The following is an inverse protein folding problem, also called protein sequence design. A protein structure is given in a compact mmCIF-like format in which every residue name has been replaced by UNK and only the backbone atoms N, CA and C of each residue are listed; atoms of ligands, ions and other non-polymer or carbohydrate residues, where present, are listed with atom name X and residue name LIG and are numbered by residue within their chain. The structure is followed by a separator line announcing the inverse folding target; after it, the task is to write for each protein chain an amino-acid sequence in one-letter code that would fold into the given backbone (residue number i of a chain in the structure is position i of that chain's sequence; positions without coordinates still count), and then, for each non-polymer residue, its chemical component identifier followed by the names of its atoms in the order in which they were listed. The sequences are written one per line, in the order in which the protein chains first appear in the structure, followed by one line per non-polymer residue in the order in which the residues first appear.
data_IF_730919969078
#
_entry.id   IF_730919969078
#
_cell.length_a   1.000
_cell.length_b   1.000
_cell.length_c   1.000
_cell.angle_alpha   90.00
_cell.angle_beta   90.00
_cell.angle_gamma   90.00
#
_symmetry.space_group_name_H-M   'P 1'
#
loop_
_entity.id
_entity.type
_entity.pdbx_description
1 polymer ?
#
# COMPACT_ATOMS: atom_id res chain seq x y z
N UNK A 1 -21.94 -41.26 -75.86
CA UNK A 1 -22.26 -42.22 -75.32
C UNK A 1 -22.53 -42.11 -73.08
N UNK A 2 -23.51 -41.95 -73.73
CA UNK A 2 -24.61 -42.86 -72.96
C UNK A 2 -23.81 -43.99 -71.55
N UNK A 3 -24.43 -43.88 -70.30
CA UNK A 3 -25.64 -44.48 -70.08
C UNK A 3 -25.79 -45.67 -69.51
N UNK A 4 -26.19 -46.93 -68.98
CA UNK A 4 -27.03 -46.51 -67.65
C UNK A 4 -27.26 -47.75 -66.46
N UNK A 5 -26.91 -47.51 -65.53
CA UNK A 5 -28.43 -48.81 -64.67
C UNK A 5 -28.10 -49.89 -64.74
N UNK A 6 -28.36 -50.50 -63.58
CA UNK A 6 -29.09 -51.65 -62.98
C UNK A 6 -28.56 -53.23 -63.59
N UNK A 7 -28.51 -54.26 -62.04
CA UNK A 7 -29.67 -54.22 -61.01
C UNK A 7 -29.19 -55.52 -60.72
N UNK A 8 -29.74 -55.57 -59.05
CA UNK A 8 -30.35 -57.02 -58.17
C UNK A 8 -30.10 -58.46 -58.99
N UNK A 9 -29.69 -59.71 -57.88
CA UNK A 9 -30.61 -59.90 -57.22
C UNK A 9 -30.34 -61.18 -56.12
N UNK A 10 -31.07 -61.39 -55.24
CA UNK A 10 -31.16 -62.04 -53.73
C UNK A 10 -31.75 -63.36 -54.35
N UNK A 11 -32.15 -64.79 -53.15
CA UNK A 11 -32.16 -64.73 -51.98
C UNK A 11 -31.26 -65.19 -51.48
N UNK A 12 -31.40 -66.16 -49.78
CA UNK A 12 -32.40 -66.60 -49.26
C UNK A 12 -31.94 -67.45 -47.81
N UNK A 13 -33.00 -67.65 -46.69
CA UNK A 13 -33.05 -68.05 -45.46
C UNK A 13 -33.26 -69.25 -45.30
N UNK A 14 -33.32 -70.70 -44.96
CA UNK A 14 -33.22 -70.37 -43.33
C UNK A 14 -32.52 -71.73 -42.30
N UNK A 15 -31.79 -71.20 -41.15
CA UNK A 15 -31.34 -72.92 -40.36
C UNK A 15 -31.59 -72.51 -39.53
N UNK A 16 -32.72 -72.77 -38.51
CA UNK A 16 -32.64 -72.91 -37.15
C UNK A 16 -32.23 -74.18 -36.00
N UNK A 17 -31.14 -73.95 -35.00
CA UNK A 17 -31.60 -75.17 -33.88
C UNK A 17 -31.15 -74.30 -32.95
N UNK A 18 -31.57 -75.06 -31.75
CA UNK A 18 -32.05 -74.44 -30.45
C UNK A 18 -30.35 -74.66 -29.37
N UNK A 19 -30.38 -73.68 -28.12
CA UNK A 19 -30.35 -73.81 -26.69
C UNK A 19 -29.01 -74.69 -26.27
N UNK A 20 -28.12 -73.68 -25.89
CA UNK A 20 -27.37 -73.79 -24.85
C UNK A 20 -27.64 -72.76 -24.22
N UNK A 21 -28.10 -72.28 -22.89
CA UNK A 21 -27.57 -71.39 -22.12
C UNK A 21 -27.22 -71.23 -21.31
N UNK A 22 -25.66 -70.42 -21.56
CA UNK A 22 -24.51 -70.90 -20.50
C UNK A 22 -25.14 -70.18 -19.08
N UNK A 23 -25.28 -70.69 -17.97
CA UNK A 23 -25.46 -69.83 -16.81
C UNK A 23 -24.24 -68.11 -16.79
N UNK A 24 -24.44 -67.55 -17.35
CA UNK A 24 -23.69 -66.15 -16.86
C UNK A 24 -23.20 -66.07 -15.66
N UNK A 25 -22.14 -67.02 -15.11
CA UNK A 25 -21.27 -67.02 -14.05
C UNK A 25 -20.72 -65.68 -14.52
N UNK A 26 -21.02 -64.55 -13.66
CA UNK A 26 -20.16 -63.53 -13.30
C UNK A 26 -19.08 -64.05 -12.45
N UNK A 27 -17.65 -63.82 -13.37
CA UNK A 27 -16.40 -63.41 -12.82
C UNK A 27 -16.32 -62.91 -12.07
N UNK A 28 -16.80 -62.89 -10.53
CA UNK A 28 -16.57 -61.23 -9.57
C UNK A 28 -15.16 -61.72 -9.92
N UNK A 29 -14.70 -60.79 -10.63
CA UNK A 29 -12.95 -60.82 -10.46
C UNK A 29 -12.99 -59.58 -9.92
N UNK A 30 -13.04 -59.72 -8.51
CA UNK A 30 -12.08 -58.85 -7.38
C UNK A 30 -11.07 -59.35 -7.65
N UNK A 31 -10.06 -58.93 -8.64
CA UNK A 31 -8.82 -58.97 -8.14
C UNK A 31 -8.44 -57.96 -6.58
N UNK A 32 -8.14 -58.89 -5.47
CA UNK A 32 -7.93 -58.38 -4.28
C UNK A 32 -6.23 -57.92 -4.32
N UNK A 33 -6.51 -56.68 -4.08
CA UNK A 33 -5.24 -55.87 -4.45
C UNK A 33 -4.86 -55.83 -3.35
N UNK A 34 -3.66 -57.29 -3.28
CA UNK A 34 -2.95 -56.89 -1.75
C UNK A 34 -2.50 -55.51 -1.77
N UNK A 35 -3.00 -55.26 0.09
CA UNK A 35 -2.52 -53.83 -0.05
C UNK A 35 -1.32 -53.08 -0.84
N UNK A 36 -1.30 -52.72 -1.40
CA UNK A 36 -0.23 -52.03 -2.25
C UNK A 36 0.38 -50.63 -0.92
N UNK A 37 1.45 -51.82 -0.79
CA UNK A 37 2.40 -50.72 0.60
C UNK A 37 2.97 -49.15 -0.09
N UNK A 38 2.81 -48.48 1.17
CA UNK A 38 2.63 -47.06 1.19
C UNK A 38 3.32 -46.65 -0.25
N UNK A 39 2.95 -46.55 -1.33
CA UNK A 39 3.27 -46.28 -2.60
C UNK A 39 4.32 -45.10 -2.55
N UNK A 40 5.57 -45.97 -3.21
CA UNK A 40 7.18 -45.75 -2.77
C UNK A 40 7.66 -44.00 -3.57
N UNK A 41 7.45 -42.94 -2.68
CA UNK A 41 7.98 -41.90 -2.27
C UNK A 41 9.14 -41.35 -2.64
N UNK A 42 9.47 -41.82 -3.71
CA UNK A 42 10.92 -41.36 -4.13
C UNK A 42 11.20 -39.60 -4.04
N UNK A 43 12.17 -39.49 -3.41
CA UNK A 43 12.55 -38.12 -2.62
C UNK A 43 12.17 -37.23 -4.21
N UNK A 44 11.29 -36.02 -4.25
CA UNK A 44 10.91 -35.62 -5.23
C UNK A 44 12.77 -34.57 -5.53
N UNK A 45 13.59 -35.29 -6.27
CA UNK A 45 15.00 -34.53 -6.55
C UNK A 45 14.93 -32.99 -7.33
N UNK A 46 13.92 -32.62 -7.28
CA UNK A 46 14.01 -31.28 -7.65
C UNK A 46 14.62 -30.34 -6.44
N UNK A 47 15.68 -30.40 -6.40
CA UNK A 47 16.14 -29.43 -5.11
C UNK A 47 16.10 -28.55 -5.55
N UNK A 48 15.42 -27.39 -5.11
CA UNK A 48 15.27 -25.98 -4.78
C UNK A 48 16.37 -25.57 -4.65
N UNK A 49 16.94 -24.62 -5.16
CA UNK A 49 17.80 -23.53 -4.80
C UNK A 49 17.42 -22.98 -3.98
N UNK A 50 17.70 -23.05 -2.74
CA UNK A 50 17.06 -21.90 -1.67
C UNK A 50 16.90 -20.42 -2.13
N UNK A 51 15.74 -20.04 -2.12
CA UNK A 51 15.62 -18.56 -2.60
C UNK A 51 15.96 -17.99 -2.00
N UNK A 52 16.94 -17.34 -2.19
CA UNK A 52 17.63 -15.99 -0.83
C UNK A 52 16.38 -15.13 -1.02
N UNK A 53 15.69 -14.86 0.42
CA UNK A 53 14.30 -14.08 0.88
C UNK A 53 14.66 -12.53 1.03
N UNK A 54 13.56 -11.92 0.50
CA UNK A 54 14.03 -10.50 0.12
C UNK A 54 14.35 -9.78 1.10
N UNK A 55 14.28 -10.39 2.53
CA UNK A 55 14.78 -9.96 3.93
C UNK A 55 16.40 -9.99 3.57
N UNK A 56 16.79 -11.67 3.45
CA UNK A 56 18.08 -11.30 2.83
C UNK A 56 18.60 -10.30 2.32
N UNK A 57 17.53 -10.42 1.14
CA UNK A 57 18.40 -9.55 -0.01
C UNK A 57 18.75 -7.79 0.61
N UNK A 58 17.53 -7.43 1.40
CA UNK A 58 17.33 -6.53 2.19
C UNK A 58 18.52 -5.56 3.04
N UNK A 59 18.68 -7.13 4.01
CA UNK A 59 19.82 -6.61 4.75
C UNK A 59 20.85 -6.62 3.97
N UNK A 60 21.66 -7.29 2.91
CA UNK A 60 22.83 -7.40 1.75
C UNK A 60 22.47 -6.02 2.10
N UNK A 61 21.59 -5.39 0.93
CA UNK A 61 21.72 -4.75 0.73
C UNK A 61 22.10 -2.99 1.62
N UNK A 62 21.66 -3.09 2.81
CA UNK A 62 21.76 -2.16 4.01
C UNK A 62 23.41 -2.34 4.51
N UNK A 63 23.91 -3.56 4.46
CA UNK A 63 25.20 -3.38 5.01
C UNK A 63 26.52 -3.36 3.79
N UNK A 64 25.99 -3.49 2.40
CA UNK A 64 26.57 -3.10 1.05
C UNK A 64 26.38 -1.44 1.06
N UNK A 65 25.57 -0.73 1.47
CA UNK A 65 25.51 0.79 1.51
C UNK A 65 26.12 1.52 2.52
N UNK A 66 25.84 0.60 4.11
CA UNK A 66 26.62 1.31 4.93
C UNK A 66 28.17 1.30 4.80
N UNK A 67 28.84 0.11 4.03
CA UNK A 67 30.20 0.34 3.53
C UNK A 67 30.93 0.78 2.87
N UNK A 68 30.16 1.60 2.26
CA UNK A 68 30.46 2.28 1.00
C UNK A 68 31.16 4.05 1.75
N UNK A 69 31.87 5.23 0.61
CA UNK A 69 31.73 6.18 1.73
C UNK A 69 30.50 7.14 1.50
N UNK A 70 30.48 8.26 1.78
CA UNK A 70 29.00 9.13 1.57
C UNK A 70 29.01 9.69 0.15
N UNK A 71 29.99 9.20 -0.63
CA UNK A 71 30.18 9.88 -2.34
C UNK A 71 28.54 9.44 -3.23
N UNK A 72 28.11 9.78 -3.60
CA UNK A 72 26.86 9.87 -4.45
C UNK A 72 27.31 8.49 -5.61
N UNK A 73 28.66 8.58 -6.07
CA UNK A 73 28.45 7.75 -7.08
C UNK A 73 29.03 6.37 -7.02
N UNK A 74 29.86 6.41 -5.94
CA UNK A 74 29.65 4.71 -4.85
C UNK A 74 28.81 4.44 -4.84
N UNK A 75 27.61 4.99 -3.89
CA UNK A 75 26.06 4.26 -3.82
C UNK A 75 25.59 4.01 -4.76
N UNK A 76 25.54 5.08 -5.70
CA UNK A 76 24.73 4.95 -6.85
C UNK A 76 25.17 3.60 -7.64
N UNK A 77 26.65 3.35 -7.96
CA UNK A 77 27.28 2.81 -8.60
C UNK A 77 27.09 1.24 -8.10
N UNK A 78 27.28 0.84 -6.66
CA UNK A 78 26.62 -0.19 -5.79
C UNK A 78 25.63 -0.50 -5.84
N UNK A 79 24.14 0.26 -6.02
CA UNK A 79 22.96 -0.08 -6.21
C UNK A 79 22.44 -0.30 -7.43
N UNK A 80 23.10 0.52 -8.50
CA UNK A 80 23.07 -0.12 -9.83
C UNK A 80 23.62 -1.48 -10.08
N UNK A 81 24.96 -2.11 -9.47
CA UNK A 81 25.63 -3.22 -9.53
C UNK A 81 24.49 -4.08 -9.14
N UNK A 82 23.71 -3.52 -7.94
CA UNK A 82 22.95 -4.98 -7.18
C UNK A 82 21.82 -5.02 -7.98
N UNK A 83 20.83 -3.95 -8.66
CA UNK A 83 19.76 -4.23 -9.72
C UNK A 83 20.46 -4.94 -11.06
N UNK A 84 21.48 -4.83 -10.87
CA UNK A 84 21.96 -5.32 -12.48
C UNK A 84 21.74 -7.25 -12.36
N UNK A 85 21.99 -7.79 -11.34
CA UNK A 85 21.84 -9.22 -10.50
C UNK A 85 19.95 -9.63 -10.34
N UNK A 86 18.91 -8.59 -10.62
CA UNK A 86 17.51 -8.53 -10.22
C UNK A 86 17.26 -8.32 -11.67
N UNK A 87 16.23 -9.81 -12.08
CA UNK A 87 14.90 -9.46 -13.41
C UNK A 87 14.15 -8.36 -13.36
N UNK A 88 13.56 -8.10 -12.27
CA UNK A 88 12.56 -6.73 -11.81
C UNK A 88 13.42 -6.50 -10.96
N UNK A 89 13.07 -4.86 -11.34
CA UNK A 89 13.72 -3.69 -10.43
C UNK A 89 12.91 -3.96 -8.62
N UNK A 90 14.12 -3.87 -7.82
CA UNK A 90 14.00 -4.75 -6.57
C UNK A 90 12.80 -4.04 -5.71
N UNK A 91 11.83 -3.14 -6.08
CA UNK A 91 10.79 -2.10 -5.00
C UNK A 91 11.13 -2.69 -3.29
N UNK A 92 10.49 -3.94 -3.50
CA UNK A 92 9.68 -4.73 -2.16
C UNK A 92 11.37 -4.90 -1.21
N UNK A 93 12.32 -5.26 -2.05
CA UNK A 93 14.32 -5.02 -1.09
C UNK A 93 14.41 -3.82 -0.30
N UNK A 94 14.10 -3.00 -1.69
CA UNK A 94 14.38 -1.41 -1.53
C UNK A 94 13.70 -0.76 -0.48
N UNK A 95 12.40 -1.13 -0.26
CA UNK A 95 10.97 -0.55 0.72
C UNK A 95 11.43 -1.39 2.25
N UNK A 96 12.13 -2.17 2.42
CA UNK A 96 12.93 -3.41 3.10
C UNK A 96 13.98 -2.35 3.85
N UNK A 97 14.86 -2.20 3.32
CA UNK A 97 16.10 -1.98 3.13
C UNK A 97 16.03 -0.28 3.89
N UNK A 98 14.98 0.46 3.69
CA UNK A 98 14.90 2.00 3.73
C UNK A 98 13.95 1.78 5.05
N UNK A 99 13.42 1.26 5.54
CA UNK A 99 13.04 0.79 7.11
C UNK A 99 13.24 -0.32 7.80
N UNK A 100 14.75 -0.78 7.14
CA UNK A 100 15.56 -0.56 8.76
C UNK A 100 17.03 0.82 8.63
N UNK A 101 17.19 1.00 7.26
CA UNK A 101 17.63 2.71 7.58
C UNK A 101 16.83 3.29 8.81
N UNK A 102 15.82 3.73 7.88
CA UNK A 102 14.72 4.33 8.90
C UNK A 102 15.14 4.22 10.58
N UNK A 103 14.87 2.91 11.11
CA UNK A 103 14.98 2.35 12.30
C UNK A 103 16.34 2.82 12.68
N UNK A 104 17.54 2.65 11.57
CA UNK A 104 19.02 2.98 12.25
C UNK A 104 19.53 4.53 12.33
N UNK A 105 18.13 5.60 11.77
CA UNK A 105 18.63 7.02 11.36
C UNK A 105 19.46 7.09 10.30
N UNK A 106 19.76 6.55 9.69
CA UNK A 106 20.90 6.68 8.57
C UNK A 106 20.17 7.70 7.35
N UNK A 107 19.67 8.77 8.05
CA UNK A 107 19.09 9.64 6.97
C UNK A 107 19.78 10.17 5.45
N UNK A 108 21.08 10.36 5.52
CA UNK A 108 21.88 10.28 4.47
C UNK A 108 21.79 9.68 3.68
N UNK A 109 21.72 8.06 4.20
CA UNK A 109 21.52 7.20 3.25
C UNK A 109 20.59 7.17 2.64
N UNK A 110 19.36 7.26 3.18
CA UNK A 110 17.95 7.11 3.23
C UNK A 110 17.87 8.64 1.99
N UNK A 111 17.95 9.35 2.03
CA UNK A 111 17.75 10.67 0.91
C UNK A 111 18.94 9.65 -0.54
N UNK A 112 19.91 9.42 -0.14
CA UNK A 112 21.04 8.92 -0.99
C UNK A 112 20.03 7.48 -2.32
N UNK A 113 19.27 6.64 -1.50
CA UNK A 113 18.53 5.40 -1.98
C UNK A 113 17.44 5.96 -2.82
N UNK A 114 16.29 6.85 -1.98
CA UNK A 114 15.28 7.42 -2.52
C UNK A 114 15.43 8.27 -3.94
N UNK A 115 16.68 8.90 -3.63
CA UNK A 115 17.00 9.93 -4.76
C UNK A 115 17.25 9.13 -6.27
N UNK A 116 18.37 8.09 -5.47
CA UNK A 116 18.82 7.21 -6.47
C UNK A 116 17.48 6.23 -7.21
N UNK A 117 16.21 5.79 -6.74
CA UNK A 117 15.13 5.42 -6.68
C UNK A 117 14.26 5.99 -7.85
N UNK A 118 14.30 6.85 -7.50
CA UNK A 118 13.75 7.95 -8.27
C UNK A 118 14.00 8.42 -9.41
N UNK A 119 15.22 8.69 -9.63
CA UNK A 119 16.18 9.28 -11.05
C UNK A 119 15.96 7.79 -11.78
N UNK A 120 15.65 6.32 -11.73
CA UNK A 120 15.32 5.61 -12.14
C UNK A 120 13.93 5.29 -12.95
N UNK A 121 13.30 6.33 -12.51
CA UNK A 121 11.49 5.97 -12.52
C UNK A 121 11.31 5.71 -11.70
N UNK A 122 11.55 4.98 -10.45
CA UNK A 122 10.92 4.10 -9.60
C UNK A 122 10.55 4.35 -8.48
N UNK A 123 9.52 3.55 -7.51
CA UNK A 123 9.04 4.14 -6.26
C UNK A 123 8.12 5.54 -6.66
N UNK A 124 7.96 5.67 -7.13
CA UNK A 124 6.99 7.06 -7.28
C UNK A 124 5.83 7.49 -6.59
N UNK A 125 5.75 6.89 -5.36
CA UNK A 125 4.76 7.04 -4.42
C UNK A 125 4.75 7.79 -3.30
N UNK A 126 3.52 8.35 -2.77
CA UNK A 126 3.12 9.30 -1.58
C UNK A 126 4.07 8.77 -0.74
N UNK A 127 4.74 7.72 -0.16
CA UNK A 127 5.21 7.17 1.24
C UNK A 127 6.48 7.66 0.92
N UNK A 128 6.96 7.39 -0.56
CA UNK A 128 8.70 7.53 -1.04
C UNK A 128 8.55 8.79 -0.71
N UNK A 129 7.94 9.86 -0.84
CA UNK A 129 8.05 11.16 -0.94
C UNK A 129 8.26 11.69 0.51
N UNK A 130 7.14 11.23 1.07
CA UNK A 130 6.89 11.40 2.85
C UNK A 130 8.11 10.96 3.50
N UNK A 131 8.51 10.07 3.29
CA UNK A 131 10.14 9.00 3.80
C UNK A 131 11.46 10.01 3.47
N UNK A 132 11.40 10.50 2.19
CA UNK A 132 12.44 11.54 1.95
C UNK A 132 12.45 13.21 2.48
N UNK A 133 11.25 13.46 2.26
CA UNK A 133 10.80 14.45 2.92
C UNK A 133 11.33 14.75 4.69
N UNK A 134 10.91 13.56 5.30
CA UNK A 134 11.20 13.17 7.10
C UNK A 134 12.52 13.14 6.83
N UNK A 135 13.21 11.80 5.82
CA UNK A 135 14.54 11.90 5.86
C UNK A 135 15.53 13.44 5.63
N UNK A 136 14.80 14.45 4.99
CA UNK A 136 15.81 15.76 4.95
C UNK A 136 15.74 16.29 6.03
N UNK A 137 14.70 16.64 6.53
CA UNK A 137 14.11 17.35 7.90
C UNK A 137 14.72 16.84 9.01
N UNK A 138 15.08 15.56 8.70
CA UNK A 138 15.98 14.95 10.29
C UNK A 138 17.46 14.90 9.28
N UNK A 139 18.20 15.55 8.26
CA UNK A 139 19.06 15.76 8.31
C UNK A 139 19.96 17.05 8.30
N UNK A 140 18.67 18.02 8.51
CA UNK A 140 18.55 19.48 8.80
C UNK A 140 18.60 20.16 7.23
N UNK A 141 18.52 19.41 5.95
CA UNK A 141 18.50 20.17 4.90
C UNK A 141 17.07 20.80 4.55
N UNK A 142 16.76 22.11 5.33
CA UNK A 142 15.97 23.18 4.73
C UNK A 142 15.41 23.24 3.30
N UNK A 143 16.78 23.54 2.66
CA UNK A 143 16.66 24.40 0.93
C UNK A 143 15.69 23.06 0.37
N UNK A 144 16.63 21.62 0.31
CA UNK A 144 16.04 20.63 -0.62
C UNK A 144 14.62 20.27 -0.12
N UNK A 145 14.30 20.17 1.69
CA UNK A 145 12.81 19.89 1.71
C UNK A 145 12.10 21.13 1.15
N UNK A 146 12.31 22.19 1.00
CA UNK A 146 11.47 23.57 0.63
C UNK A 146 11.35 23.45 -0.47
N UNK A 147 12.26 23.24 -1.75
CA UNK A 147 12.47 22.61 -3.27
C UNK A 147 11.35 21.06 -3.51
N UNK A 148 12.02 20.06 -2.68
CA UNK A 148 10.65 19.17 -2.40
C UNK A 148 9.17 19.36 -2.51
N UNK A 149 9.11 19.96 -1.10
CA UNK A 149 7.65 20.48 -0.74
C UNK A 149 7.34 21.25 -2.17
N UNK A 150 7.64 22.73 -2.67
CA UNK A 150 6.99 23.41 -3.49
C UNK A 150 7.16 22.68 -4.93
N UNK A 151 7.71 21.49 -5.46
CA UNK A 151 7.18 20.82 -5.91
C UNK A 151 6.35 19.75 -6.10
N UNK A 152 6.05 19.07 -4.89
CA UNK A 152 5.00 18.24 -4.71
C UNK A 152 3.97 19.21 -4.04
N UNK A 153 3.35 20.24 -4.04
CA UNK A 153 2.79 20.91 -3.49
C UNK A 153 2.09 21.51 -5.17
N UNK A 154 3.14 21.79 -6.10
CA UNK A 154 2.64 22.24 -7.34
C UNK A 154 2.12 21.25 -8.34
N UNK A 155 2.40 20.73 -8.09
CA UNK A 155 1.83 18.96 -8.98
C UNK A 155 1.05 18.39 -8.40
N UNK A 156 0.35 18.11 -6.98
CA UNK A 156 -1.04 17.62 -6.52
C UNK A 156 -2.01 18.69 -5.64
N UNK A 157 -1.47 19.80 -5.54
CA UNK A 157 -2.60 20.64 -4.48
C UNK A 157 -2.88 20.08 -3.69
N UNK A 158 -4.56 19.89 -3.94
CA UNK A 158 -5.74 19.43 -2.83
C UNK A 158 -5.27 17.76 -2.25
N UNK A 159 -4.91 17.32 -3.58
CA UNK A 159 -4.68 15.73 -3.32
C UNK A 159 -3.13 15.21 -2.40
N UNK A 160 -2.06 16.46 -1.95
CA UNK A 160 -1.41 16.08 -1.32
C UNK A 160 -1.67 15.84 0.28
N UNK A 161 -1.38 14.74 0.53
CA UNK A 161 -1.58 14.25 1.97
C UNK A 161 -1.06 15.19 3.05
N UNK A 162 -2.28 15.33 3.84
CA UNK A 162 -2.09 15.94 5.30
C UNK A 162 -0.68 16.18 5.94
N UNK A 163 -0.23 14.73 6.04
CA UNK A 163 1.54 14.20 6.86
C UNK A 163 2.19 15.25 6.11
N UNK A 164 2.07 15.74 4.92
CA UNK A 164 3.21 16.58 3.97
C UNK A 164 3.41 17.68 4.46
N UNK A 165 1.99 18.69 4.90
CA UNK A 165 1.71 19.93 5.26
C UNK A 165 1.99 19.67 7.49
N UNK A 166 1.62 18.62 7.84
CA UNK A 166 2.25 18.38 9.24
C UNK A 166 3.51 18.76 9.44
N UNK A 167 4.19 17.96 8.45
CA UNK A 167 5.64 17.91 8.75
C UNK A 167 6.53 19.47 8.23
N UNK A 168 5.93 20.16 6.76
CA UNK A 168 6.53 21.20 6.99
C UNK A 168 6.18 22.44 7.72
N UNK A 169 5.06 22.37 8.89
CA UNK A 169 4.64 23.36 9.78
C UNK A 169 5.67 22.87 10.79
N UNK A 170 5.83 21.96 11.00
CA UNK A 170 6.36 21.21 12.28
C UNK A 170 7.84 21.78 12.10
N UNK A 171 8.82 21.45 10.91
CA UNK A 171 9.90 22.47 10.23
C UNK A 171 10.02 23.46 11.15
N UNK A 172 8.92 24.31 10.26
CA UNK A 172 9.27 25.59 10.68
C UNK A 172 9.09 26.52 11.42
N UNK A 173 8.38 25.77 12.53
CA UNK A 173 7.74 25.65 13.86
C UNK A 173 9.51 25.91 14.50
N UNK A 174 10.20 24.71 14.53
CA UNK A 174 11.17 24.26 15.00
C UNK A 174 12.70 25.02 14.81
N UNK A 175 12.39 25.60 13.73
CA UNK A 175 13.19 26.62 12.75
C UNK A 175 13.32 28.19 13.38
N UNK A 176 11.98 28.58 13.80
CA UNK A 176 11.40 29.75 14.02
C UNK A 176 10.63 30.96 12.97
N UNK A 177 10.55 29.76 11.81
CA UNK A 177 10.07 30.64 10.69
C UNK A 177 8.99 30.85 10.65
N UNK A 178 8.38 31.51 11.17
CA UNK A 178 6.80 31.82 11.35
C UNK A 178 6.21 32.31 10.52
N UNK A 179 6.85 33.03 9.30
CA UNK A 179 6.08 33.84 8.37
C UNK A 179 5.64 32.13 7.39
N UNK A 180 6.75 31.56 6.49
CA UNK A 180 6.23 30.09 6.01
C UNK A 180 5.59 29.62 6.70
N UNK A 181 5.59 29.12 8.23
CA UNK A 181 4.44 28.81 9.00
C UNK A 181 3.00 28.79 8.86
N UNK A 182 2.93 30.29 8.76
CA UNK A 182 1.68 30.78 8.39
C UNK A 182 1.33 30.38 7.07
N UNK A 183 1.85 30.51 6.31
CA UNK A 183 1.59 30.43 4.77
C UNK A 183 1.24 28.89 4.55
N UNK A 184 1.80 28.02 4.89
CA UNK A 184 1.17 26.63 5.25
C UNK A 184 0.48 26.46 5.50
N UNK A 185 0.20 27.28 7.02
CA UNK A 185 -1.11 27.27 7.47
C UNK A 185 -2.71 27.49 6.94
N UNK A 186 -2.24 28.72 5.50
CA UNK A 186 -3.33 29.68 5.61
C UNK A 186 -3.96 28.62 4.40
N UNK A 187 -2.77 28.28 2.97
CA UNK A 187 -2.75 27.11 2.31
C UNK A 187 -3.70 25.54 2.64
N UNK A 188 -3.38 25.17 3.83
CA UNK A 188 -4.52 24.45 4.55
C UNK A 188 -5.48 24.72 5.02
N UNK A 189 -5.82 25.82 5.12
CA UNK A 189 -7.44 26.24 5.62
C UNK A 189 -8.22 26.39 3.92
N UNK A 190 -7.23 26.95 3.16
CA UNK A 190 -7.83 27.27 1.63
C UNK A 190 -8.18 26.07 1.10
N UNK A 191 -7.67 24.98 1.24
CA UNK A 191 -7.76 23.67 1.07
C UNK A 191 -9.04 22.83 1.76
N UNK A 192 -9.80 23.38 2.95
CA UNK A 192 -10.58 23.17 3.27
C UNK A 192 -9.92 22.17 4.41
N UNK A 193 -8.87 21.96 4.82
CA UNK A 193 -8.41 20.83 5.24
C UNK A 193 -8.05 21.16 6.86
N UNK A 194 -9.08 20.83 7.74
CA UNK A 194 -9.28 21.16 8.71
C UNK A 194 -7.88 20.59 9.85
N UNK A 195 -6.92 21.60 10.51
CA UNK A 195 -5.96 21.32 11.10
C UNK A 195 -5.86 20.22 12.05
N UNK A 196 -4.80 19.63 12.37
CA UNK A 196 -4.72 18.52 13.76
C UNK A 196 -4.17 19.59 15.06
N UNK A 197 -4.85 19.43 15.94
CA UNK A 197 -4.22 19.71 17.21
C UNK A 197 -3.46 20.23 17.68
N UNK A 198 -2.26 19.56 16.94
CA UNK A 198 -0.84 19.35 17.17
C UNK A 198 -0.45 20.90 16.48
N UNK A 199 -0.49 21.11 15.26
CA UNK A 199 -0.67 22.62 14.45
C UNK A 199 -1.53 23.44 15.47
N UNK A 200 -2.81 23.58 15.30
CA UNK A 200 -3.44 24.56 15.79
C UNK A 200 -2.98 25.08 17.67
N UNK A 201 -2.53 23.77 18.34
CA UNK A 201 -1.26 24.49 19.33
C UNK A 201 -0.02 24.92 19.09
N UNK A 202 0.78 24.55 17.71
CA UNK A 202 2.30 25.26 17.69
C UNK A 202 2.15 26.59 16.72
N UNK A 203 0.87 26.61 16.32
CA UNK A 203 0.11 28.24 16.18
C UNK A 203 -0.41 28.98 16.96
N UNK A 204 -1.16 28.37 17.69
CA UNK A 204 -1.13 29.43 18.98
C UNK A 204 0.06 30.08 19.76
N UNK A 205 0.84 28.67 20.05
CA UNK A 205 1.89 29.00 20.57
C UNK A 205 3.33 30.39 20.09
N UNK A 206 3.21 30.52 18.74
CA UNK A 206 3.61 31.43 17.90
C UNK A 206 2.84 32.68 18.23
N UNK A 207 1.29 32.85 17.70
CA UNK A 207 0.73 34.00 17.65
C UNK A 207 0.52 34.83 19.23
N UNK A 208 1.23 34.08 19.98
CA UNK A 208 1.38 34.52 21.93
C UNK A 208 2.95 35.04 21.64
N UNK A 209 3.74 34.43 20.97
CA UNK A 209 5.28 34.59 21.06
C UNK A 209 5.32 35.83 20.15
N UNK A 210 4.42 36.07 18.90
CA UNK A 210 4.22 37.60 18.40
C UNK A 210 2.94 38.56 18.99
N UNK A 211 2.47 38.23 19.95
CA UNK A 211 1.70 38.78 20.72
C UNK A 211 0.12 39.36 20.01
N UNK A 212 0.00 38.30 18.93
CA UNK A 212 -1.04 38.66 18.08
C UNK A 212 -1.78 37.67 18.55
N UNK A 213 -2.76 38.39 19.97
CA UNK A 213 -3.98 37.92 20.84
C UNK A 213 -5.23 37.61 19.57
N UNK A 214 -5.28 38.84 19.04
CA UNK A 214 -6.38 38.71 18.24
C UNK A 214 -7.03 37.39 17.59
N UNK A 215 -5.63 37.15 16.41
CA UNK A 215 -5.51 35.61 15.69
C UNK A 215 -5.30 34.57 16.87
N UNK A 216 -5.00 35.04 17.78
CA UNK A 216 -4.85 33.28 18.66
C UNK A 216 -6.50 33.24 19.36
N UNK A 217 -7.30 34.11 19.45
CA UNK A 217 -8.71 34.13 19.69
C UNK A 217 -9.19 33.43 18.68
N UNK A 218 -9.43 34.05 17.50
CA UNK A 218 -9.99 33.89 16.63
C UNK A 218 -9.62 31.93 16.29
N UNK A 219 -8.53 31.66 16.27
CA UNK A 219 -7.66 30.34 16.04
C UNK A 219 -8.30 29.22 17.24
N UNK A 220 -8.50 30.00 18.64
CA UNK A 220 -9.39 28.87 19.57
C UNK A 220 -10.40 28.63 19.23
N UNK A 221 -11.51 30.25 18.72
CA UNK A 221 -12.78 30.33 18.33
C UNK A 221 -13.18 29.05 17.10
N UNK A 222 -12.35 28.95 16.22
CA UNK A 222 -12.23 28.09 15.05
C UNK A 222 -11.99 26.80 15.08
N UNK A 223 -11.31 26.33 16.26
CA UNK A 223 -10.78 25.35 16.40
C UNK A 223 -10.98 24.86 17.57
N UNK A 224 -11.79 24.76 18.49
CA UNK A 224 -12.50 23.90 20.01
C UNK A 224 -11.86 22.75 20.16
N UNK A 225 -10.91 22.52 21.28
CA UNK A 225 -10.33 21.71 21.70
C UNK A 225 -11.09 20.27 21.98
N UNK A 226 -11.18 18.98 21.23
CA UNK A 226 -12.42 18.07 21.02
C UNK A 226 -13.21 17.60 22.34
N UNK A 227 -13.93 17.91 22.95
CA UNK A 227 -14.63 17.51 23.64
C UNK A 227 -14.91 16.16 24.31
N UNK A 228 -15.14 15.08 25.09
CA UNK A 228 -14.61 13.41 25.34
C UNK A 228 -16.46 13.53 26.60
N UNK A 229 -17.12 12.51 25.59
CA UNK A 229 -18.23 11.80 26.60
C UNK A 229 -17.90 10.46 27.40
N UNK A 230 -18.11 10.41 28.06
CA UNK A 230 -18.94 8.94 28.22
C UNK A 230 -19.99 8.24 28.10
N UNK A 231 -19.93 7.47 26.96
CA UNK A 231 -21.62 6.71 26.90
C UNK A 231 -21.29 5.11 27.19
N UNK A 232 -22.59 5.05 27.73
CA UNK A 232 -22.05 3.24 28.19
C UNK A 232 -23.07 2.51 26.97
N UNK A 233 -23.10 1.42 26.80
CA UNK A 233 -23.44 0.45 26.02
C UNK A 233 -23.18 -0.90 26.30
N UNK A 234 -24.18 -2.13 26.75
CA UNK A 234 -24.30 -3.13 27.73
C UNK A 234 -23.45 -3.26 28.55
N UNK A 235 -23.31 -2.06 29.47
CA UNK A 235 -23.00 -1.99 30.50
C UNK A 235 -20.97 -1.53 30.17
N UNK A 236 -21.08 -1.51 29.34
CA UNK A 236 -19.56 -1.30 29.21
C UNK A 236 -19.47 0.46 29.06
N UNK A 237 -18.54 1.40 29.74
CA UNK A 237 -17.98 2.82 29.71
C UNK A 237 -17.55 2.89 28.88
N UNK A 238 -17.50 3.76 27.63
CA UNK A 238 -16.41 3.58 26.64
C UNK A 238 -16.47 5.42 26.11
N UNK A 239 -14.98 6.01 25.94
CA UNK A 239 -15.37 7.33 25.95
C UNK A 239 -15.32 7.56 24.52
N UNK A 240 -16.64 8.64 23.77
CA UNK A 240 -16.80 9.11 22.75
C UNK A 240 -16.18 10.99 22.53
N UNK A 241 -15.62 10.82 21.10
CA UNK A 241 -15.00 11.79 20.83
C UNK A 241 -16.03 12.75 20.60
N UNK A 242 -16.74 13.67 21.35
CA UNK A 242 -17.90 14.17 21.00
C UNK A 242 -17.29 16.47 19.56
N UNK A 243 -17.62 16.27 18.20
CA UNK A 243 -17.49 17.33 17.60
C UNK A 243 -19.03 17.95 17.64
N UNK A 244 -18.86 19.21 17.69
CA UNK A 244 -19.38 20.21 18.11
C UNK A 244 -19.94 20.68 16.27
N UNK A 245 -21.04 19.69 16.20
CA UNK A 245 -21.74 19.90 14.55
C UNK A 245 -22.32 21.64 14.82
N UNK A 246 -21.76 22.48 14.65
CA UNK A 246 -21.98 23.52 14.38
C UNK A 246 -21.47 24.68 13.27
N UNK A 247 -19.97 24.16 12.37
CA UNK A 247 -19.82 24.97 11.87
C UNK A 247 -19.28 23.90 10.25
N UNK A 248 -20.66 23.08 9.86
CA UNK A 248 -20.49 22.45 8.57
C UNK A 248 -22.07 22.54 8.31
N UNK A 249 -22.86 23.98 7.83
CA UNK A 249 -24.03 24.08 7.27
C UNK A 249 -24.20 25.09 6.04
N UNK A 250 -23.53 24.75 4.59
CA UNK A 250 -23.73 24.99 3.81
C UNK A 250 -23.59 24.11 2.24
N UNK A 251 -24.28 23.40 2.08
CA UNK A 251 -24.00 23.31 0.34
C UNK A 251 -23.49 21.61 -0.02
N UNK A 252 -23.94 20.90 0.08
CA UNK A 252 -23.48 19.69 -0.57
C UNK A 252 -24.44 18.64 -0.63
N UNK A 253 -25.64 19.36 -1.28
CA UNK A 253 -27.07 18.81 -1.40
C UNK A 253 -27.44 17.72 -2.60
N UNK A 254 -26.45 16.71 -2.58
CA UNK A 254 -26.42 15.76 -3.98
C UNK A 254 -26.42 14.50 -3.30
N UNK A 255 -27.53 13.50 -3.03
CA UNK A 255 -27.39 12.14 -3.13
C UNK A 255 -28.99 11.51 -3.05
N UNK A 256 -29.74 11.30 -3.79
CA UNK A 256 -31.49 10.62 -4.42
C UNK A 256 -31.26 9.34 -3.43
N UNK A 257 -32.05 8.67 -2.51
CA UNK A 257 -32.76 7.99 -2.62
C UNK A 257 -32.80 6.70 -3.69
N UNK A 258 -32.13 5.17 -2.99
CA UNK A 258 -32.61 4.14 -3.14
C UNK A 258 -33.53 3.59 -2.08
N UNK A 259 -34.40 3.55 -2.02
CA UNK A 259 -35.16 2.28 -1.07
C UNK A 259 -34.56 1.08 -1.93
N UNK A 260 -34.81 -0.03 -0.82
CA UNK A 260 -35.57 -1.18 -0.84
C UNK A 260 -35.73 -1.99 0.07
N UNK A 261 -36.76 -1.74 0.44
CA UNK A 261 -37.69 -2.50 2.00
C UNK A 261 -38.10 -3.93 1.59
N UNK A 262 -37.33 -5.14 2.31
CA UNK A 262 -37.75 -6.59 2.23
C UNK A 262 -38.07 -6.91 3.38
N UNK A 263 -39.15 -7.54 3.84
CA UNK A 263 -38.98 -8.37 5.60
C UNK A 263 -39.71 -9.55 5.29
N UNK A 264 -39.46 -10.70 6.14
CA UNK A 264 -39.76 -11.78 6.20
C UNK A 264 -40.09 -12.61 5.20
N UNK A 265 -40.67 -14.13 5.50
CA UNK A 265 -40.82 -14.50 6.93
C UNK A 265 -40.28 -15.60 7.41
N UNK A 266 -40.43 -16.56 8.67
CA UNK A 266 -40.35 -17.31 9.39
C UNK A 266 -38.43 -17.62 9.74
#
# INVERSE_FOLDING_TARGET
MLMSTFASFSPTISGRSQLAIVPSKRINLVVVCAQRGPRPKYPRVWKSRSRIGTISKSNKLVECIKGLSNVKEEVYGALDSFVAWELEFPLIVVKKALKTLETEKEWKRIIQVIKWMLSKGQGKTMGSYQTLLTAMIEDDRLEEAEELWSHLFNKYLASLPRVFYIKMITLYYDKGMHEKMFEIFADMEELGMRPEGSIVRMMGDVFQKLNMLDKYEKLKSKYPPPKWEYRYKKGIRYRVKVFNTEDTSQEDDSAKVCDDAQEAPV
#
